data_IF_966289275876
#
_entry.id   IF_966289275876
#
_cell.length_a   1.000
_cell.length_b   1.000
_cell.length_c   1.000
_cell.angle_alpha   90.00
_cell.angle_beta   90.00
_cell.angle_gamma   90.00
#
_symmetry.space_group_name_H-M   'P 1'
#
loop_
_entity.id
_entity.type
_entity.pdbx_description
1 polymer ?
#
# COMPACT_ATOMS: atom_id res chain seq x y z
N UNK A 1 -4.92 22.32 24.98
CA UNK A 1 -4.02 22.69 26.11
C UNK A 1 -4.99 22.46 27.53
N UNK A 2 -4.10 21.92 28.62
CA UNK A 2 -4.97 21.40 29.97
C UNK A 2 -5.13 22.33 30.98
N UNK A 3 -6.67 22.70 31.45
CA UNK A 3 -6.96 23.07 32.45
C UNK A 3 -5.62 23.61 33.05
N UNK A 4 -4.83 22.64 33.64
CA UNK A 4 -3.59 22.62 34.63
C UNK A 4 -3.05 23.75 34.41
N UNK A 5 -2.32 24.03 32.98
CA UNK A 5 -1.51 25.02 32.53
C UNK A 5 -1.80 26.62 32.47
N UNK A 6 -3.32 26.54 32.50
CA UNK A 6 -3.82 27.64 32.26
C UNK A 6 -3.93 28.69 33.98
N UNK A 7 -3.88 27.94 35.05
CA UNK A 7 -3.80 28.08 35.90
C UNK A 7 -2.49 28.45 37.14
N UNK A 8 -1.34 27.26 36.77
CA UNK A 8 0.00 27.42 36.88
C UNK A 8 1.20 27.46 36.06
N UNK A 9 2.22 27.81 36.43
CA UNK A 9 3.56 27.87 35.65
C UNK A 9 3.81 26.46 35.53
N UNK A 10 4.46 26.35 33.92
CA UNK A 10 4.71 25.11 33.57
C UNK A 10 6.00 24.44 34.63
N UNK A 11 6.88 25.53 35.13
CA UNK A 11 7.97 25.61 35.95
C UNK A 11 7.69 24.49 37.08
N UNK A 12 6.61 24.95 37.87
CA UNK A 12 5.98 24.34 38.75
C UNK A 12 5.29 22.97 38.69
N UNK A 13 4.49 23.37 38.14
CA UNK A 13 3.94 21.90 37.34
C UNK A 13 4.82 20.63 36.87
N UNK A 14 6.39 20.90 36.21
CA UNK A 14 7.29 19.95 35.91
C UNK A 14 7.53 20.05 37.39
N UNK A 15 8.14 20.44 38.30
CA UNK A 15 9.02 20.42 39.71
C UNK A 15 7.85 19.24 40.13
N UNK A 16 6.48 19.58 40.32
CA UNK A 16 5.49 18.82 41.17
C UNK A 16 5.39 17.45 40.54
N UNK A 17 5.44 17.07 39.41
CA UNK A 17 5.21 15.77 38.33
C UNK A 17 6.51 15.12 38.19
N UNK A 18 8.10 15.80 38.69
CA UNK A 18 9.16 15.09 38.56
C UNK A 18 9.84 15.59 37.42
N UNK A 19 9.17 15.84 36.06
CA UNK A 19 9.45 16.08 34.73
C UNK A 19 10.43 17.29 34.49
N UNK A 20 11.74 17.01 33.37
CA UNK A 20 12.62 17.92 33.21
C UNK A 20 11.39 18.99 32.36
N UNK A 21 12.14 20.14 32.71
CA UNK A 21 11.32 21.64 31.77
C UNK A 21 11.94 20.83 30.35
N UNK A 22 12.69 20.54 29.61
CA UNK A 22 13.23 19.88 28.18
C UNK A 22 12.06 18.63 28.49
N UNK A 23 12.00 17.80 29.10
CA UNK A 23 11.67 16.78 28.60
C UNK A 23 9.40 17.21 28.26
N UNK A 24 9.24 17.93 29.09
CA UNK A 24 8.15 18.72 28.95
C UNK A 24 7.58 19.36 27.69
N UNK A 25 8.38 20.35 27.21
CA UNK A 25 8.55 20.81 25.83
C UNK A 25 8.76 19.71 24.69
N UNK A 26 9.54 18.53 24.80
CA UNK A 26 9.88 17.88 24.18
C UNK A 26 8.45 16.73 23.39
N UNK A 27 7.78 16.30 24.65
CA UNK A 27 6.74 15.80 24.81
C UNK A 27 5.32 16.45 24.06
N UNK A 28 5.17 17.96 24.31
CA UNK A 28 4.05 18.52 24.55
C UNK A 28 3.34 18.33 22.81
N UNK A 29 4.60 18.57 21.84
CA UNK A 29 4.41 18.56 20.51
C UNK A 29 4.07 17.18 19.80
N UNK A 30 3.83 16.22 20.65
CA UNK A 30 3.44 14.71 19.90
C UNK A 30 1.84 14.67 20.24
N UNK A 31 1.07 15.67 19.37
CA UNK A 31 -0.33 15.32 19.41
C UNK A 31 -0.73 14.17 18.71
N UNK A 32 -1.03 12.77 19.29
CA UNK A 32 -1.46 11.58 18.29
C UNK A 32 -2.80 12.20 17.26
N UNK A 33 -2.48 12.47 16.33
CA UNK A 33 -3.93 12.29 15.01
C UNK A 33 -4.41 11.31 15.30
N UNK A 34 -5.32 11.28 15.52
CA UNK A 34 -6.45 9.94 15.32
C UNK A 34 -6.65 9.45 13.97
N UNK A 35 -6.68 10.36 13.04
CA UNK A 35 -6.63 10.18 11.62
C UNK A 35 -5.31 9.37 11.26
N UNK A 36 -4.45 10.17 11.55
CA UNK A 36 -3.45 9.31 10.88
C UNK A 36 -2.72 7.89 11.73
N UNK A 37 -3.89 7.51 13.08
CA UNK A 37 -3.43 6.18 13.75
C UNK A 37 -4.37 5.34 12.50
N UNK A 38 -5.55 5.82 12.41
CA UNK A 38 -6.37 4.92 11.81
C UNK A 38 -5.98 4.25 10.22
N UNK A 39 -5.15 5.65 9.48
CA UNK A 39 -4.28 5.24 8.09
C UNK A 39 -3.29 4.68 8.62
N UNK A 40 -2.50 4.69 9.54
CA UNK A 40 -1.52 3.67 9.83
C UNK A 40 -2.28 2.21 10.10
N UNK A 41 -3.31 2.15 10.62
CA UNK A 41 -3.77 0.99 11.27
C UNK A 41 -4.39 0.40 9.44
N UNK A 42 -4.88 0.59 8.86
CA UNK A 42 -5.08 0.36 7.51
C UNK A 42 -4.61 0.05 6.60
N UNK A 43 -3.54 0.81 6.13
CA UNK A 43 -2.09 0.92 5.82
C UNK A 43 -1.40 -0.73 6.18
N UNK A 44 -0.78 -0.62 6.82
CA UNK A 44 -0.35 -2.22 7.18
C UNK A 44 -1.61 -3.39 6.93
N UNK A 45 -2.56 -3.38 7.72
CA UNK A 45 -3.66 -4.56 7.01
C UNK A 45 -3.34 -4.81 5.63
N UNK A 46 -3.96 -3.58 5.16
CA UNK A 46 -3.57 -3.70 3.53
C UNK A 46 -2.58 -4.34 2.66
N UNK A 47 -1.31 -3.58 2.97
CA UNK A 47 -0.06 -4.23 2.91
C UNK A 47 0.67 -5.08 3.18
N UNK A 48 0.32 -5.96 4.28
CA UNK A 48 -0.25 -7.29 4.54
C UNK A 48 -0.68 -8.23 3.84
N UNK A 49 -2.00 -8.13 3.62
CA UNK A 49 -2.84 -8.71 2.61
C UNK A 49 -2.21 -8.38 1.46
N UNK A 50 -1.50 -7.82 0.75
CA UNK A 50 -0.71 -7.66 -0.31
C UNK A 50 0.80 -8.91 -0.20
N UNK A 51 0.66 -8.92 0.53
CA UNK A 51 2.23 -9.99 0.82
C UNK A 51 3.01 -9.18 0.54
N UNK A 52 3.12 -7.52 1.12
CA UNK A 52 4.07 -6.32 0.93
C UNK A 52 4.46 -5.82 -0.83
N UNK A 53 3.81 -6.79 -1.81
CA UNK A 53 3.33 -6.11 -3.05
C UNK A 53 2.99 -4.63 -2.99
N UNK A 54 1.91 -4.35 -2.05
CA UNK A 54 1.33 -3.54 -2.76
C UNK A 54 1.91 -2.17 -2.61
N UNK A 55 2.19 -1.15 -3.36
CA UNK A 55 3.10 0.25 -3.71
C UNK A 55 2.23 1.61 -3.21
N UNK A 56 2.43 2.81 -2.64
CA UNK A 56 1.83 3.86 -2.46
C UNK A 56 0.48 3.98 -3.37
N UNK A 57 0.21 3.82 -4.78
CA UNK A 57 -0.45 4.16 -5.68
C UNK A 57 -1.84 3.17 -5.13
N UNK A 58 -0.85 1.82 -5.23
CA UNK A 58 -2.52 1.11 -4.87
C UNK A 58 -3.27 0.96 -3.54
N UNK A 59 -2.50 1.02 -2.88
CA UNK A 59 -2.75 1.16 -1.26
C UNK A 59 -3.75 2.40 -1.39
N UNK A 60 -3.27 3.67 -2.01
CA UNK A 60 -4.08 5.09 -2.13
C UNK A 60 -5.56 4.27 -2.26
N UNK A 61 -5.90 3.62 -3.48
CA UNK A 61 -7.03 3.03 -4.26
C UNK A 61 -7.42 2.52 -3.43
N UNK A 62 -6.78 1.74 -2.63
CA UNK A 62 -7.67 0.62 -1.50
C UNK A 62 -8.10 0.82 -0.11
N UNK A 63 -7.56 2.47 0.14
CA UNK A 63 -8.11 3.24 1.55
C UNK A 63 -9.07 4.22 0.95
N UNK A 64 -8.89 4.48 -0.20
CA UNK A 64 -10.80 5.24 -0.96
C UNK A 64 -11.73 3.94 -1.11
N UNK A 65 -11.25 3.12 -1.33
CA UNK A 65 -12.38 1.87 -1.64
C UNK A 65 -13.05 1.49 -0.22
N UNK A 66 -12.11 1.67 0.90
CA UNK A 66 -12.15 1.64 2.44
C UNK A 66 -13.13 2.62 2.63
N UNK A 67 -13.34 3.87 2.14
CA UNK A 67 -14.05 5.01 2.70
C UNK A 67 -12.51 6.17 3.64
N UNK A 68 -11.44 6.28 3.13
CA UNK A 68 -10.72 6.89 3.82
C UNK A 68 -9.91 7.52 2.32
N UNK A 69 -9.96 8.89 2.56
CA UNK A 69 -9.61 9.73 1.36
C UNK A 69 -8.11 10.01 1.99
N UNK A 70 -7.41 9.24 1.24
CA UNK A 70 -5.88 10.08 0.85
C UNK A 70 -5.08 10.15 -0.43
N UNK A 71 -4.07 10.94 -0.46
CA UNK A 71 -3.44 11.53 -1.48
C UNK A 71 -2.42 10.39 -1.65
N UNK A 72 -2.00 9.80 -2.61
CA UNK A 72 -0.50 8.99 -2.98
C UNK A 72 0.79 9.76 -2.40
N UNK A 73 0.81 11.25 -2.19
CA UNK A 73 1.86 11.43 -1.28
C UNK A 73 2.09 11.61 -0.12
N UNK A 74 0.30 12.05 0.40
CA UNK A 74 0.39 11.12 2.19
C UNK A 74 0.69 9.69 2.42
N UNK A 75 0.25 8.99 1.33
CA UNK A 75 0.34 7.77 1.97
C UNK A 75 1.42 6.98 1.50
N UNK A 76 2.46 7.57 0.61
CA UNK A 76 4.00 7.51 0.32
C UNK A 76 4.82 7.92 1.61
N UNK A 77 4.34 8.89 2.18
CA UNK A 77 5.06 9.49 2.82
C UNK A 77 4.82 9.09 4.38
N UNK A 78 3.79 8.76 4.92
CA UNK A 78 3.45 7.30 5.80
C UNK A 78 3.96 5.73 5.66
N UNK A 79 4.18 5.25 4.68
CA UNK A 79 4.76 4.03 4.15
C UNK A 79 6.30 4.13 4.66
N UNK A 80 7.17 5.42 3.98
CA UNK A 80 8.05 5.86 4.82
C UNK A 80 8.44 5.63 6.37
N UNK A 81 7.88 6.34 6.89
CA UNK A 81 7.51 6.86 7.96
C UNK A 81 7.40 5.56 9.28
N UNK A 82 6.60 4.64 8.79
CA UNK A 82 6.37 3.30 9.14
C UNK A 82 6.97 1.43 8.72
N UNK A 83 7.86 2.29 7.60
CA UNK A 83 9.13 1.19 7.56
C UNK A 83 8.13 0.25 6.47
N UNK A 84 7.52 1.33 5.57
CA UNK A 84 6.89 -0.42 4.76
C UNK A 84 7.17 0.15 3.14
N UNK A 85 8.16 -1.18 2.83
CA UNK A 85 8.75 -1.11 1.58
C UNK A 85 7.64 -2.20 0.41
N UNK A 86 7.41 -1.43 -0.28
CA UNK A 86 6.52 -2.42 -1.77
C UNK A 86 8.11 -3.40 -2.18
N UNK A 87 7.75 -5.13 -2.01
CA UNK A 87 8.58 -5.64 -2.76
C UNK A 87 7.72 -5.75 -4.19
N UNK A 88 8.29 -6.34 -4.97
CA UNK A 88 7.39 -7.47 -5.84
C UNK A 88 7.60 -8.68 -5.54
N UNK A 89 7.08 -9.66 -6.23
CA UNK A 89 7.30 -10.72 -5.48
C UNK A 89 7.93 -11.52 -6.83
N UNK A 90 9.69 -11.90 -6.23
CA UNK A 90 10.25 -12.41 -7.38
C UNK A 90 10.00 -12.90 -8.47
N UNK A 91 10.98 -13.34 -9.55
CA UNK A 91 10.34 -13.26 -10.54
C UNK A 91 9.71 -15.12 -10.93
N UNK A 92 8.71 -15.08 -11.99
CA UNK A 92 8.72 -16.30 -11.47
C UNK A 92 9.81 -17.68 -11.84
N UNK A 93 9.51 -18.51 -11.04
CA UNK A 93 10.56 -19.80 -11.65
C UNK A 93 10.05 -20.40 -12.24
N UNK A 94 10.41 -20.08 -13.85
CA UNK A 94 9.51 -21.24 -14.93
C UNK A 94 10.67 -22.72 -14.75
N UNK A 95 9.82 -23.63 -14.80
CA UNK A 95 10.52 -25.12 -15.04
C UNK A 95 11.45 -25.08 -15.64
N UNK A 96 12.39 -25.00 -16.22
CA UNK A 96 13.00 -25.45 -17.65
C UNK A 96 12.26 -27.02 -18.00
N UNK A 97 11.44 -26.84 -19.20
CA UNK A 97 11.08 -28.44 -19.77
C UNK A 97 12.08 -28.63 -21.19
N UNK A 98 12.58 -29.45 -21.05
CA UNK A 98 13.80 -29.84 -22.18
C UNK A 98 12.46 -30.22 -23.13
N UNK A 99 11.41 -30.34 -23.33
CA UNK A 99 10.36 -30.21 -24.32
C UNK A 99 10.05 -29.44 -24.41
N UNK A 100 10.23 -29.26 -26.10
CA UNK A 100 9.54 -27.92 -26.70
C UNK A 100 8.01 -27.99 -26.76
N UNK A 101 7.67 -26.99 -25.98
CA UNK A 101 5.73 -26.74 -25.94
C UNK A 101 5.40 -26.79 -28.03
N UNK A 102 4.37 -28.24 -27.89
CA UNK A 102 4.06 -28.21 -29.18
C UNK A 102 2.87 -26.70 -29.43
N UNK A 103 3.51 -25.52 -29.85
CA UNK A 103 2.54 -24.60 -30.59
C UNK A 103 1.00 -24.76 -31.13
N UNK A 104 0.26 -24.87 -30.11
CA UNK A 104 -1.37 -25.02 -31.14
C UNK A 104 -1.21 -24.88 -32.28
N UNK A 105 -1.67 -25.63 -33.08
CA UNK A 105 -1.97 -25.34 -34.22
C UNK A 105 -2.17 -23.84 -34.99
N UNK A 106 -1.58 -23.26 -35.67
CA UNK A 106 -1.87 -22.30 -35.66
C UNK A 106 -2.87 -21.69 -36.60
N UNK A 107 -3.88 -22.29 -36.35
CA UNK A 107 -5.31 -21.85 -37.04
C UNK A 107 -5.35 -20.47 -38.42
N UNK A 108 -5.26 -20.75 -39.14
CA UNK A 108 -5.41 -19.81 -40.41
C UNK A 108 -4.80 -18.23 -40.26
N UNK A 109 -3.58 -18.41 -40.37
CA UNK A 109 -2.83 -17.01 -41.55
C UNK A 109 -2.85 -17.37 -43.14
N UNK A 110 -4.07 -17.17 -43.07
CA UNK A 110 -4.07 -17.01 -44.97
C UNK A 110 -3.62 -16.13 -45.28
N UNK A 111 -2.82 -16.15 -46.26
CA UNK A 111 -2.23 -14.93 -47.19
C UNK A 111 -2.68 -14.16 -47.89
N UNK A 112 -4.06 -13.78 -47.08
CA UNK A 112 -5.18 -12.89 -48.25
C UNK A 112 -5.91 -12.04 -47.28
N UNK A 113 -5.47 -10.72 -47.00
CA UNK A 113 -5.47 -9.78 -47.08
C UNK A 113 -4.18 -8.87 -46.65
N UNK A 114 -3.49 -8.06 -47.43
CA UNK A 114 -2.86 -6.98 -47.00
C UNK A 114 -3.38 -6.00 -47.23
N UNK A 115 -4.28 -4.98 -46.08
CA UNK A 115 -4.78 -4.06 -46.12
C UNK A 115 -3.63 -2.85 -46.64
N UNK A 116 -3.08 -2.49 -48.02
CA UNK A 116 -2.03 -1.49 -48.12
C UNK A 116 -2.92 -0.03 -47.43
N UNK A 117 -1.58 1.03 -47.09
CA UNK A 117 -1.68 1.88 -46.51
C UNK A 117 -1.10 1.92 -44.90
N UNK A 118 -0.06 2.30 -44.64
CA UNK A 118 0.53 2.54 -43.48
C UNK A 118 -0.41 3.83 -42.93
N UNK A 119 -0.72 3.26 -41.51
CA UNK A 119 -0.73 4.39 -40.27
C UNK A 119 -0.07 4.08 -39.40
N UNK A 120 1.54 4.66 -39.02
CA UNK A 120 1.93 4.60 -37.25
C UNK A 120 1.76 2.89 -36.67
N UNK A 121 3.16 2.36 -37.03
CA UNK A 121 3.43 2.02 -35.70
C UNK A 121 4.34 3.12 -34.88
N UNK A 122 3.60 4.42 -34.68
CA UNK A 122 3.99 5.02 -33.60
C UNK A 122 4.64 4.01 -32.00
N UNK A 123 6.32 4.61 -31.76
CA UNK A 123 6.54 4.45 -30.15
C UNK A 123 6.30 2.79 -30.10
N UNK A 124 7.58 2.19 -30.03
CA UNK A 124 7.97 1.38 -28.55
C UNK A 124 8.28 2.60 -27.57
N UNK A 125 6.98 2.80 -26.79
CA UNK A 125 7.06 3.26 -25.70
C UNK A 125 6.46 2.68 -24.56
N UNK A 126 7.30 2.44 -23.68
CA UNK A 126 7.47 1.73 -22.17
C UNK A 126 6.24 0.54 -22.15
N UNK A 127 6.67 0.04 -20.77
CA UNK A 127 6.11 -1.55 -20.53
C UNK A 127 5.10 -1.02 -19.97
N UNK A 128 4.05 -2.00 -20.42
CA UNK A 128 2.67 -2.50 -19.81
C UNK A 128 2.99 -3.37 -18.98
N UNK A 129 3.68 -3.50 -17.68
CA UNK A 129 2.38 -3.07 -16.60
C UNK A 129 1.69 -4.18 -16.44
N UNK A 130 2.52 -5.04 -14.79
CA UNK A 130 2.10 -6.23 -14.62
C UNK A 130 0.63 -6.23 -13.53
N UNK A 131 -0.27 -5.16 -13.56
CA UNK A 131 -1.55 -4.73 -13.27
C UNK A 131 -2.36 -6.05 -13.61
N UNK A 132 -3.08 -6.94 -13.12
CA UNK A 132 -4.30 -7.84 -13.05
C UNK A 132 -3.52 -9.72 -12.96
N UNK A 133 -2.71 -9.41 -11.89
CA UNK A 133 -2.89 -10.84 -11.37
C UNK A 133 -2.69 -10.47 -9.51
N UNK A 134 -3.57 -9.77 -9.24
CA UNK A 134 -3.54 -9.11 -7.25
C UNK A 134 -5.40 -10.03 -7.26
N UNK A 135 -5.12 -11.13 -7.09
CA UNK A 135 -6.88 -11.76 -7.26
C UNK A 135 -7.42 -11.52 -5.69
N UNK A 136 -8.52 -10.68 -5.84
CA UNK A 136 -9.38 -10.42 -5.00
C UNK A 136 -10.08 -11.51 -4.21
N UNK A 137 -9.22 -12.08 -3.04
CA UNK A 137 -10.13 -12.95 -2.44
C UNK A 137 -10.41 -12.02 -0.82
N UNK A 138 -11.28 -11.47 -1.40
CA UNK A 138 -11.96 -11.28 -0.12
C UNK A 138 -12.40 -11.94 1.00
N UNK A 139 -11.29 -12.48 1.92
CA UNK A 139 -12.33 -13.39 3.08
C UNK A 139 -13.09 -12.43 3.47
N UNK A 140 -14.42 -12.21 3.66
CA UNK A 140 -15.37 -12.03 4.39
C UNK A 140 -15.68 -12.82 5.27
N UNK A 141 -14.85 -12.66 6.22
CA UNK A 141 -15.43 -13.07 7.90
C UNK A 141 -16.60 -12.88 7.83
N UNK A 142 -17.48 -13.77 8.23
CA UNK A 142 -18.86 -13.50 8.70
C UNK A 142 -18.63 -14.03 10.01
N UNK A 143 -19.47 -13.34 11.42
CA UNK A 143 -19.20 -13.76 12.25
C UNK A 143 -19.88 -14.99 12.87
N UNK A 144 -19.02 -16.21 13.78
CA UNK A 144 -19.54 -17.03 14.18
C UNK A 144 -19.34 -18.31 13.84
N UNK A 145 -17.49 -18.48 13.96
CA UNK A 145 -16.79 -19.61 13.64
C UNK A 145 -15.64 -19.98 14.95
N UNK A 146 -15.60 -20.87 15.49
CA UNK A 146 -14.53 -20.91 16.32
C UNK A 146 -13.71 -22.11 16.23
N UNK A 147 -12.18 -21.61 15.76
CA UNK A 147 -11.04 -22.67 15.37
C UNK A 147 -10.47 -23.23 16.38
N UNK A 148 -10.79 -25.07 16.52
CA UNK A 148 -10.07 -25.46 17.19
C UNK A 148 -9.14 -26.20 16.61
N UNK A 149 -7.62 -26.11 17.48
CA UNK A 149 -6.50 -26.29 17.06
C UNK A 149 -5.89 -27.34 16.13
#
# INVERSE_FOLDING_TARGET
MTWLSRRWPVTDLCRLLNVSRSAYYAGSRKVIDDNRLKIKVRLRELHSASRGAAGSRTLMHQLRKAGIPAGCWKVSRLMKEFGLISRQPGGHRYRICPEESVASPNRDLSPGNRTPFGAGISAIQNGVGIADRFIPNIITVSPGQTVTF
#
